data_IF_044209556228
#
_entry.id   IF_044209556228
#
_cell.length_a   1.000
_cell.length_b   1.000
_cell.length_c   1.000
_cell.angle_alpha   90.00
_cell.angle_beta   90.00
_cell.angle_gamma   90.00
#
_symmetry.space_group_name_H-M   'P 1'
#
loop_
_entity.id
_entity.type
_entity.pdbx_description
1 polymer ?
#
# COMPACT_ATOMS: atom_id res chain seq x y z
N UNK A 1 0.43 0.73 -14.89
CA UNK A 1 0.58 0.12 -13.35
C UNK A 1 -0.52 1.77 -13.16
N UNK A 2 -1.18 1.53 -12.38
CA UNK A 2 -1.67 2.59 -11.61
C UNK A 2 -1.29 2.64 -10.08
N UNK A 3 -0.51 3.09 -10.05
CA UNK A 3 0.14 3.21 -8.55
C UNK A 3 -1.10 3.64 -7.23
N UNK A 4 -1.59 4.38 -7.63
CA UNK A 4 -2.70 4.59 -6.61
C UNK A 4 -3.57 3.77 -6.14
N UNK A 5 -4.35 3.15 -7.28
CA UNK A 5 -5.06 2.22 -7.51
C UNK A 5 -4.21 1.14 -6.43
N UNK A 6 -3.12 0.74 -7.03
CA UNK A 6 -2.69 -0.45 -6.56
C UNK A 6 -2.33 -0.05 -4.85
N UNK A 7 -2.09 1.11 -4.62
CA UNK A 7 -2.09 1.05 -2.88
C UNK A 7 -3.27 1.25 -2.71
N UNK A 8 -4.01 1.94 -2.77
CA UNK A 8 -5.42 1.80 -2.24
C UNK A 8 -5.99 -0.10 -2.26
N UNK A 9 -5.95 -0.86 -2.82
CA UNK A 9 -5.97 -2.11 -3.15
C UNK A 9 -4.90 -2.84 -1.81
N UNK A 10 -3.87 -2.63 -1.61
CA UNK A 10 -3.19 -2.92 -0.81
C UNK A 10 -3.43 -2.52 0.69
N UNK A 11 -4.30 -1.30 0.73
CA UNK A 11 -4.61 -1.01 1.93
C UNK A 11 -5.22 -1.73 2.40
N UNK A 12 -6.57 -2.37 1.41
CA UNK A 12 -7.70 -2.38 1.99
C UNK A 12 -7.57 -4.15 2.16
N UNK A 13 -6.17 -4.57 1.70
CA UNK A 13 -5.88 -6.36 1.94
C UNK A 13 -5.61 -6.16 3.26
N UNK A 14 -4.54 -5.28 3.67
CA UNK A 14 -4.07 -4.68 4.94
C UNK A 14 -4.89 -4.79 6.29
N UNK A 15 -5.92 -3.76 6.08
CA UNK A 15 -6.86 -3.76 6.84
C UNK A 15 -7.88 -5.05 7.13
N UNK A 16 -8.21 -5.81 5.83
CA UNK A 16 -8.83 -7.09 6.02
C UNK A 16 -7.40 -8.17 6.55
N UNK A 17 -6.29 -8.31 6.65
CA UNK A 17 -5.53 -9.05 7.53
C UNK A 17 -5.66 -8.39 8.93
N UNK A 18 -5.49 -7.52 9.22
CA UNK A 18 -5.87 -6.93 10.28
C UNK A 18 -6.77 -7.52 11.17
N UNK A 19 -8.10 -8.10 10.34
CA UNK A 19 -8.68 -8.56 11.11
C UNK A 19 -9.35 -10.00 11.13
N UNK A 20 -8.03 -10.40 9.97
CA UNK A 20 -8.21 -11.73 9.74
C UNK A 20 -6.54 -12.29 9.40
N UNK A 21 -5.98 -11.97 10.68
CA UNK A 21 -4.54 -12.38 10.07
C UNK A 21 -3.86 -13.76 9.53
N UNK A 22 -4.38 -14.85 9.96
CA UNK A 22 -4.74 -16.47 9.51
C UNK A 22 -4.91 -16.35 7.72
N UNK A 23 -5.47 -15.40 7.03
CA UNK A 23 -6.25 -16.04 5.74
C UNK A 23 -4.79 -15.43 4.71
N UNK A 24 -4.18 -16.66 4.42
CA UNK A 24 -3.05 -16.68 3.82
C UNK A 24 -3.16 -16.14 2.09
N UNK A 25 -4.43 -16.23 1.50
CA UNK A 25 -4.99 -15.76 0.42
C UNK A 25 -4.95 -14.39 0.66
N UNK A 26 -5.17 -13.54 1.47
CA UNK A 26 -5.38 -11.79 1.72
C UNK A 26 -3.53 -11.77 2.16
N UNK A 27 -2.92 -12.33 2.94
CA UNK A 27 -1.04 -11.98 2.61
C UNK A 27 -0.73 -12.18 1.19
N UNK A 28 -1.13 -13.52 1.00
CA UNK A 28 -0.67 -13.75 -0.52
C UNK A 28 -0.61 -12.03 -1.25
N UNK A 29 -2.17 -11.60 -1.51
CA UNK A 29 -2.45 -10.82 -2.93
C UNK A 29 -1.77 -9.36 -2.27
N UNK A 30 -1.55 -8.85 -0.84
CA UNK A 30 -1.05 -8.02 -0.26
C UNK A 30 0.78 -8.16 -0.48
N UNK A 31 1.17 -9.03 -0.74
CA UNK A 31 2.57 -9.34 -0.92
C UNK A 31 2.41 -9.01 -2.44
N UNK A 32 1.87 -9.42 -3.10
CA UNK A 32 1.55 -9.27 -4.85
C UNK A 32 1.55 -7.78 -4.84
N UNK A 33 0.98 -7.09 -4.16
CA UNK A 33 0.72 -5.73 -4.64
C UNK A 33 1.83 -4.86 -4.16
N UNK A 34 2.80 -5.59 -2.73
CA UNK A 34 3.58 -4.70 -2.39
C UNK A 34 4.88 -4.80 -3.31
N UNK A 35 4.80 -5.83 -3.64
CA UNK A 35 5.91 -6.26 -4.94
C UNK A 35 5.95 -5.55 -6.38
N UNK A 36 4.84 -5.88 -6.15
CA UNK A 36 4.45 -4.58 -7.85
C UNK A 36 4.53 -2.77 -7.60
N UNK A 37 4.51 -2.42 -6.68
CA UNK A 37 4.94 -0.97 -6.16
C UNK A 37 6.24 -1.06 -6.14
N UNK A 38 6.95 -1.74 -5.14
CA UNK A 38 8.14 -1.94 -5.21
C UNK A 38 8.95 -2.05 -6.59
N UNK A 39 8.50 -2.73 -7.62
CA UNK A 39 9.72 -2.67 -8.25
C UNK A 39 9.19 -1.33 -9.33
N UNK A 40 7.71 -1.01 -9.44
CA UNK A 40 7.02 0.35 -10.22
C UNK A 40 7.98 1.37 -9.51
N UNK A 41 8.29 1.54 -8.19
CA UNK A 41 9.55 2.51 -7.54
C UNK A 41 10.71 2.15 -8.56
N UNK A 42 11.40 1.31 -8.41
CA UNK A 42 12.70 0.53 -8.77
C UNK A 42 13.14 1.25 -10.09
N UNK A 43 11.83 1.16 -10.73
CA UNK A 43 11.64 1.51 -12.08
C UNK A 43 11.70 3.25 -12.55
N UNK A 44 11.82 3.78 -11.38
CA UNK A 44 11.37 5.25 -11.66
C UNK A 44 10.05 5.59 -11.61
N UNK A 45 9.26 5.21 -11.08
CA UNK A 45 7.75 5.60 -11.59
C UNK A 45 7.38 6.27 -10.26
N UNK A 46 6.76 7.08 -10.19
CA UNK A 46 6.27 8.00 -9.31
C UNK A 46 5.02 7.36 -8.34
N UNK A 47 5.63 7.70 -7.10
CA UNK A 47 4.97 7.33 -5.82
C UNK A 47 3.53 7.33 -5.91
N UNK A 48 2.62 6.70 -5.22
CA UNK A 48 1.05 6.86 -5.14
C UNK A 48 0.71 7.81 -3.96
N UNK A 49 -0.30 8.71 -4.60
CA UNK A 49 -0.57 9.73 -3.25
C UNK A 49 -1.46 9.18 -2.26
N UNK A 50 -0.38 9.20 -1.25
CA UNK A 50 -0.95 8.95 0.12
C UNK A 50 -1.55 9.96 0.82
N UNK A 51 -2.57 9.66 2.01
CA UNK A 51 -3.35 10.92 2.44
C UNK A 51 -2.40 11.64 3.36
N UNK A 52 -2.66 12.96 2.93
CA UNK A 52 -1.57 13.77 3.50
C UNK A 52 -2.15 14.20 5.02
N UNK A 53 -2.77 13.49 5.36
CA UNK A 53 -3.28 14.16 6.35
C UNK A 53 -3.62 13.35 7.49
N UNK A 54 -2.25 12.05 6.93
CA UNK A 54 -1.15 11.43 8.02
C UNK A 54 -0.04 12.25 8.07
N UNK A 55 0.71 13.22 7.28
CA UNK A 55 1.87 13.42 7.54
C UNK A 55 1.67 15.40 8.24
N UNK A 56 1.20 15.70 8.44
CA UNK A 56 0.62 17.02 8.84
C UNK A 56 1.25 17.42 10.27
N UNK A 57 0.50 16.27 11.59
CA UNK A 57 0.83 16.48 12.40
C UNK A 57 2.40 16.43 12.88
N UNK A 58 3.12 15.98 11.77
CA UNK A 58 4.87 15.72 12.28
C UNK A 58 5.63 16.46 11.78
N UNK A 59 5.16 17.88 10.70
CA UNK A 59 5.11 18.75 10.19
C UNK A 59 5.35 19.62 11.32
N UNK A 60 4.33 19.93 12.37
CA UNK A 60 4.16 20.94 12.92
C UNK A 60 4.77 20.76 14.15
N UNK A 61 5.70 19.73 14.37
CA UNK A 61 6.12 19.78 15.82
C UNK A 61 7.92 20.88 15.49
#
# INVERSE_FOLDING_TARGET
>A
MDPNATWQMLCEYLLALHQDPQDEELRANAIELLQALTRWLRRGGFAPMINQDLHRPQEEV
#
